data_IF_748410237392
#
_entry.id   IF_748410237392
#
_cell.length_a   1.000
_cell.length_b   1.000
_cell.length_c   1.000
_cell.angle_alpha   90.00
_cell.angle_beta   90.00
_cell.angle_gamma   90.00
#
_symmetry.space_group_name_H-M   'P 1'
#
loop_
_entity.id
_entity.type
_entity.pdbx_description
1 polymer ?
#
# COMPACT_ATOMS: atom_id res chain seq x y z
N UNK A 1 -6.62 12.01 9.92
CA UNK A 1 -5.46 13.09 10.07
C UNK A 1 -5.82 14.49 9.83
N UNK A 2 -6.58 15.16 11.49
CA UNK A 2 -6.40 16.97 11.51
C UNK A 2 -5.69 17.29 12.76
N UNK A 3 -5.38 18.67 12.20
CA UNK A 3 -4.53 19.10 13.72
C UNK A 3 -6.24 19.90 14.46
N UNK A 4 -6.17 20.13 15.61
CA UNK A 4 -6.06 18.82 16.56
C UNK A 4 -6.72 17.41 15.87
N UNK A 5 -5.92 16.25 16.28
CA UNK A 5 -6.41 14.86 15.76
C UNK A 5 -7.64 14.67 16.78
N UNK A 6 -8.84 14.23 15.75
CA UNK A 6 -9.86 13.80 15.81
C UNK A 6 -9.95 12.58 16.28
N UNK A 7 -9.09 11.45 15.46
CA UNK A 7 -8.90 10.31 15.63
C UNK A 7 -7.64 9.71 16.22
N UNK A 8 -7.81 8.79 17.18
CA UNK A 8 -5.95 8.50 17.48
C UNK A 8 -5.02 7.71 16.72
N UNK A 9 -6.01 6.81 15.93
CA UNK A 9 -5.35 5.70 15.62
C UNK A 9 -6.09 5.23 14.43
N UNK A 10 -4.92 5.33 13.12
CA UNK A 10 -5.64 5.01 11.63
C UNK A 10 -5.62 3.66 11.22
N UNK A 11 -6.10 2.49 10.64
CA UNK A 11 -5.20 1.61 9.81
C UNK A 11 -5.52 1.97 8.19
N UNK A 12 -3.95 1.75 8.14
CA UNK A 12 -3.53 2.52 6.26
C UNK A 12 -2.13 1.84 5.64
N UNK A 13 -2.38 2.04 4.87
CA UNK A 13 -0.87 1.27 3.91
C UNK A 13 0.43 2.39 4.14
N UNK A 14 1.46 2.29 3.60
CA UNK A 14 2.73 3.31 3.69
C UNK A 14 2.92 4.44 3.27
N UNK A 15 1.41 4.90 2.36
CA UNK A 15 1.22 5.82 1.41
C UNK A 15 0.26 7.25 2.12
N UNK A 16 0.32 6.51 3.53
CA UNK A 16 -0.75 7.30 4.11
C UNK A 16 -0.41 8.64 4.35
N UNK A 17 0.49 9.08 5.09
CA UNK A 17 1.62 10.32 5.14
C UNK A 17 1.35 11.38 4.30
N UNK A 18 1.59 11.06 2.99
CA UNK A 18 1.45 12.15 1.32
C UNK A 18 -0.27 12.61 1.60
N UNK A 19 -0.75 12.23 2.84
CA UNK A 19 -2.49 12.91 2.82
C UNK A 19 -2.55 13.07 4.09
N UNK A 20 -1.51 13.72 5.10
CA UNK A 20 -1.36 14.32 6.06
C UNK A 20 -1.24 16.10 5.81
N UNK A 21 -2.13 16.55 7.23
CA UNK A 21 -1.94 17.77 7.23
C UNK A 21 -0.17 18.64 6.60
N UNK A 22 -0.06 19.35 6.30
CA UNK A 22 1.45 19.95 6.03
C UNK A 22 1.51 20.49 8.13
N UNK A 23 3.24 20.08 7.75
CA UNK A 23 3.81 20.08 8.56
C UNK A 23 4.10 19.22 9.76
N UNK A 24 3.27 18.02 10.08
CA UNK A 24 2.85 17.04 10.64
C UNK A 24 4.79 16.27 10.43
N UNK A 25 5.51 15.76 11.59
CA UNK A 25 6.74 15.12 11.69
C UNK A 25 6.49 13.50 11.92
N UNK A 26 7.04 12.98 11.46
CA UNK A 26 6.91 11.15 11.86
C UNK A 26 7.77 10.93 12.97
N UNK A 27 7.26 10.34 13.76
CA UNK A 27 8.04 10.37 14.99
C UNK A 27 7.86 10.93 16.29
N UNK A 28 7.44 12.38 15.42
CA UNK A 28 6.78 13.61 16.64
C UNK A 28 5.55 13.12 17.09
N UNK A 29 4.55 13.84 15.57
CA UNK A 29 3.11 14.03 15.77
C UNK A 29 2.57 12.77 14.95
N UNK A 30 2.76 11.84 14.80
CA UNK A 30 2.42 10.41 14.48
C UNK A 30 3.68 9.55 14.22
N UNK A 31 3.44 8.33 14.68
CA UNK A 31 3.84 7.49 14.39
C UNK A 31 3.21 5.90 14.11
N UNK A 32 3.89 4.59 13.80
CA UNK A 32 2.66 3.10 13.28
C UNK A 32 3.40 2.38 14.02
N UNK A 33 2.50 1.19 14.55
CA UNK A 33 3.24 -0.31 14.73
C UNK A 33 2.49 -1.19 13.79
N UNK A 34 3.44 -2.10 13.97
CA UNK A 34 2.82 -3.38 13.32
C UNK A 34 1.33 -3.62 13.92
N UNK A 35 0.56 -4.21 13.29
CA UNK A 35 -1.16 -4.86 13.77
C UNK A 35 -1.03 -5.88 14.70
N UNK A 36 -1.78 -5.78 15.61
CA UNK A 36 -1.56 -6.59 16.80
C UNK A 36 -1.90 -7.87 16.43
N UNK A 37 -0.73 -9.47 16.72
CA UNK A 37 -1.01 -10.32 16.73
C UNK A 37 -2.47 -10.81 17.64
N UNK A 38 -3.09 -11.65 17.00
CA UNK A 38 -4.21 -12.63 18.01
C UNK A 38 -3.82 -13.58 18.96
N UNK A 39 -4.57 -13.16 19.84
CA UNK A 39 -3.02 -13.97 21.36
C UNK A 39 -3.73 -15.38 21.16
N UNK A 40 -4.50 -16.03 20.25
CA UNK A 40 -5.14 -17.61 20.11
C UNK A 40 -4.69 -18.31 18.99
N UNK A 41 -4.20 -17.25 18.13
CA UNK A 41 -3.44 -17.64 16.68
C UNK A 41 -2.13 -17.35 16.62
N UNK A 42 -1.41 -18.61 15.79
CA UNK A 42 -0.05 -18.34 15.37
C UNK A 42 -0.04 -17.90 14.22
N UNK A 43 -0.37 -16.74 13.53
CA UNK A 43 -0.33 -16.42 11.99
C UNK A 43 0.58 -16.07 11.38
N UNK A 44 2.36 -16.37 12.65
CA UNK A 44 3.47 -15.32 11.91
C UNK A 44 3.60 -14.08 12.04
N UNK A 45 4.18 -13.98 11.03
CA UNK A 45 4.05 -11.88 10.58
C UNK A 45 3.33 -11.41 9.30
N UNK A 46 1.81 -11.94 9.06
CA UNK A 46 1.81 -11.34 7.82
C UNK A 46 1.48 -10.33 7.39
N UNK A 47 1.66 -9.90 6.45
CA UNK A 47 1.74 -8.74 5.63
C UNK A 47 0.77 -8.41 4.73
N UNK A 48 -0.13 -7.50 4.79
CA UNK A 48 -1.16 -6.95 3.72
C UNK A 48 -0.70 -6.10 2.86
N UNK A 49 -1.09 -6.01 1.24
CA UNK A 49 0.07 -4.87 0.66
C UNK A 49 -0.44 -4.84 -0.32
N UNK A 50 -0.10 -3.55 -1.10
CA UNK A 50 -0.58 -3.90 -3.08
C UNK A 50 0.97 -3.50 -2.72
N UNK A 51 1.13 -2.74 -4.60
CA UNK A 51 2.57 -2.15 -4.73
C UNK A 51 2.17 -1.55 -6.84
N UNK A 52 3.09 -0.39 -6.92
CA UNK A 52 3.22 0.01 -8.20
C UNK A 52 3.95 -1.06 -9.10
N UNK A 53 3.65 -1.32 -9.78
CA UNK A 53 3.87 -2.55 -10.81
C UNK A 53 4.62 -1.89 -12.24
N UNK A 54 6.05 -2.19 -12.79
CA UNK A 54 6.59 -1.63 -13.69
C UNK A 54 6.17 -2.50 -15.21
N UNK A 55 5.51 -2.16 -15.84
CA UNK A 55 5.40 -3.07 -17.24
C UNK A 55 6.13 -2.67 -18.61
N UNK A 56 6.49 -3.63 -19.19
CA UNK A 56 7.27 -2.92 -20.62
C UNK A 56 5.89 -3.22 -21.46
N UNK A 57 5.71 -2.32 -22.05
CA UNK A 57 4.99 -2.59 -23.49
C UNK A 57 5.65 -2.73 -24.71
N UNK A 58 6.35 -2.30 -24.61
CA UNK A 58 7.30 -2.90 -26.28
C UNK A 58 8.79 -3.34 -25.62
N UNK A 59 9.43 -4.00 -26.01
CA UNK A 59 10.84 -4.67 -25.43
C UNK A 59 11.57 -5.10 -26.35
N UNK A 60 12.79 -3.34 -25.98
CA UNK A 60 13.89 -3.24 -27.18
C UNK A 60 14.74 -3.46 -26.13
N UNK A 61 16.25 -3.28 -26.84
CA UNK A 61 17.51 -3.26 -25.77
C UNK A 61 17.03 -1.87 -24.77
N UNK A 62 16.79 -0.80 -25.14
CA UNK A 62 17.05 0.16 -24.50
C UNK A 62 15.91 0.05 -23.47
N UNK A 63 15.03 -0.67 -23.53
CA UNK A 63 13.74 -1.40 -22.60
C UNK A 63 14.79 -2.14 -21.79
N UNK A 64 15.17 -3.04 -22.22
CA UNK A 64 16.01 -3.80 -21.17
C UNK A 64 16.59 -3.71 -20.42
N UNK A 65 18.00 -2.82 -21.15
CA UNK A 65 18.88 -2.10 -20.15
C UNK A 65 17.83 -1.26 -19.03
N UNK A 66 16.91 -0.48 -19.11
CA UNK A 66 16.21 0.36 -18.37
C UNK A 66 15.39 -0.56 -16.87
N UNK A 67 15.03 -1.27 -17.67
CA UNK A 67 14.19 -2.42 -16.16
C UNK A 67 15.23 -3.45 -15.65
N UNK A 68 16.61 -3.78 -16.06
CA UNK A 68 17.75 -3.99 -15.46
C UNK A 68 18.06 -2.88 -14.35
N UNK A 69 18.47 -1.59 -14.90
CA UNK A 69 18.64 -1.01 -13.94
C UNK A 69 17.99 -0.42 -12.96
N UNK A 70 16.34 -0.47 -12.85
CA UNK A 70 15.15 -0.34 -12.20
C UNK A 70 15.40 -1.75 -11.09
N UNK A 71 15.80 -2.25 -11.72
CA UNK A 71 15.80 -3.59 -10.42
C UNK A 71 17.28 -3.77 -9.69
N UNK A 72 18.09 -2.16 -9.89
CA UNK A 72 19.38 -2.59 -9.24
C UNK A 72 18.82 -1.60 -7.93
N UNK A 73 19.60 -2.18 -6.39
CA UNK A 73 19.68 -1.01 -5.55
C UNK A 73 19.77 0.52 -5.30
N UNK A 74 20.54 0.49 -6.36
CA UNK A 74 20.98 2.24 -6.02
C UNK A 74 19.13 2.78 -6.75
N UNK A 75 19.01 2.25 -8.20
CA UNK A 75 17.46 2.90 -8.13
C UNK A 75 16.48 3.04 -7.35
N UNK A 76 16.52 2.03 -6.27
CA UNK A 76 15.52 2.06 -5.30
C UNK A 76 15.95 3.02 -4.23
N UNK A 77 17.20 3.00 -3.86
CA UNK A 77 18.02 4.09 -2.92
C UNK A 77 17.53 5.76 -3.78
N UNK A 78 17.77 6.18 -4.45
CA UNK A 78 17.25 7.10 -4.95
C UNK A 78 15.71 7.60 -5.00
N UNK A 79 14.73 6.41 -4.96
CA UNK A 79 13.46 6.88 -4.41
C UNK A 79 13.14 7.25 -2.90
N UNK A 80 14.30 6.11 -2.07
CA UNK A 80 14.24 6.36 -0.85
C UNK A 80 14.51 7.37 -0.01
N UNK A 81 15.56 8.19 -0.15
CA UNK A 81 16.21 9.71 -0.25
C UNK A 81 15.06 10.30 -0.73
N UNK A 82 14.38 10.56 -1.43
CA UNK A 82 12.85 11.42 -1.60
C UNK A 82 12.11 11.56 -0.97
N UNK A 83 11.48 10.03 0.01
CA UNK A 83 10.59 9.83 0.76
C UNK A 83 9.69 9.37 0.22
N UNK A 84 8.75 9.12 0.92
CA UNK A 84 7.21 8.25 0.66
C UNK A 84 7.57 6.57 -0.31
N UNK A 85 8.30 5.89 -1.01
CA UNK A 85 8.82 5.08 -1.03
C UNK A 85 8.91 3.98 -0.32
N UNK A 86 8.71 2.87 -0.24
CA UNK A 86 8.71 1.26 0.30
C UNK A 86 9.83 0.34 -0.61
N UNK A 87 10.24 0.13 -0.60
CA UNK A 87 11.39 -0.96 -1.77
C UNK A 87 10.64 -2.46 -0.73
N UNK A 88 10.55 -3.06 -1.48
CA UNK A 88 10.98 -4.87 -1.48
C UNK A 88 11.99 -5.15 -1.84
N UNK A 89 13.20 -4.84 -1.70
CA UNK A 89 14.39 -4.57 -2.46
C UNK A 89 15.33 -5.04 -1.47
N UNK A 90 16.11 -6.27 -0.65
CA UNK A 90 16.52 -6.93 0.13
C UNK A 90 18.12 -6.17 0.23
N UNK A 91 18.37 -6.14 -0.87
CA UNK A 91 19.93 -5.35 -0.83
C UNK A 91 20.36 -3.48 -0.95
N UNK A 92 19.08 -3.24 -0.86
CA UNK A 92 19.57 -2.10 -0.71
C UNK A 92 19.86 -1.14 0.84
N UNK A 93 20.53 0.01 1.08
CA UNK A 93 21.30 0.68 2.29
C UNK A 93 20.13 1.38 2.72
N UNK A 94 19.72 0.47 3.83
CA UNK A 94 18.59 0.99 4.45
C UNK A 94 18.94 2.60 5.36
N UNK A 95 19.94 2.92 5.36
CA UNK A 95 20.22 4.85 5.86
C UNK A 95 19.86 5.76 5.02
N UNK A 96 19.18 5.07 3.65
CA UNK A 96 18.90 5.63 2.51
C UNK A 96 17.23 6.42 2.53
N UNK A 97 16.92 5.57 3.78
CA UNK A 97 15.40 6.20 4.06
C UNK A 97 15.31 7.58 4.45
N UNK A 98 14.79 8.45 4.13
CA UNK A 98 14.39 9.48 4.66
C UNK A 98 13.78 9.90 5.89
N UNK A 99 13.30 9.05 6.72
CA UNK A 99 12.77 8.82 7.65
C UNK A 99 12.72 7.71 8.52
N UNK A 100 13.08 7.47 9.90
CA UNK A 100 13.09 6.14 10.79
C UNK A 100 12.23 5.56 10.76
N UNK A 101 10.62 6.29 10.58
CA UNK A 101 9.56 6.14 9.93
C UNK A 101 9.47 4.77 9.13
N UNK A 102 10.08 4.92 7.69
CA UNK A 102 10.15 3.95 6.52
C UNK A 102 10.99 3.10 6.56
N UNK A 103 12.23 3.23 7.51
CA UNK A 103 12.92 2.25 8.01
C UNK A 103 12.39 1.12 8.68
N UNK A 104 11.71 1.71 9.40
CA UNK A 104 10.82 0.46 10.28
C UNK A 104 9.75 -0.24 9.78
N UNK A 105 9.05 0.72 8.26
CA UNK A 105 8.34 -0.01 7.85
C UNK A 105 9.07 -0.93 7.00
N UNK A 106 10.15 -0.82 6.35
CA UNK A 106 10.96 -1.62 5.48
C UNK A 106 11.33 -2.91 6.22
N UNK A 107 11.43 -2.58 7.51
CA UNK A 107 11.72 -4.26 8.30
C UNK A 107 10.63 -4.87 9.07
N UNK A 108 9.32 -4.22 8.65
CA UNK A 108 8.31 -5.22 8.90
C UNK A 108 8.04 -6.01 7.41
N UNK A 109 7.90 -5.15 6.65
CA UNK A 109 8.44 -6.08 4.99
C UNK A 109 9.20 -7.34 5.10
N UNK A 110 10.41 -6.80 5.57
CA UNK A 110 11.72 -7.87 5.60
C UNK A 110 11.29 -9.03 6.34
N UNK A 111 10.40 -8.54 7.55
CA UNK A 111 10.47 -9.59 8.19
C UNK A 111 8.85 -10.62 8.07
N UNK A 112 8.19 -10.01 7.02
CA UNK A 112 7.09 -10.73 6.78
C UNK A 112 6.90 -12.37 6.48
N UNK A 113 6.50 -13.22 7.24
CA UNK A 113 6.48 -14.17 7.04
C UNK A 113 5.56 -14.99 6.04
N UNK A 114 4.23 -14.07 5.88
CA UNK A 114 3.31 -13.91 4.65
C UNK A 114 3.21 -12.47 4.24
N UNK A 115 2.99 -12.91 2.74
CA UNK A 115 2.85 -11.52 1.81
C UNK A 115 0.90 -11.57 1.61
N UNK A 116 0.34 -10.96 2.40
CA UNK A 116 -1.11 -11.16 0.87
C UNK A 116 -1.58 -10.05 0.21
N UNK A 117 -1.44 -10.13 -1.19
CA UNK A 117 -1.61 -8.96 -2.31
C UNK A 117 -3.49 -8.40 -1.28
N UNK A 118 -3.17 -7.35 -2.09
CA UNK A 118 -4.94 -7.13 -1.53
C UNK A 118 -5.87 -7.12 -2.66
N UNK A 119 -6.97 -7.97 -2.03
CA UNK A 119 -8.13 -7.99 -2.71
C UNK A 119 -9.03 -8.00 -3.67
N UNK A 120 -8.90 -6.55 -3.55
CA UNK A 120 -9.14 -5.36 -4.65
C UNK A 120 -8.88 -5.26 -5.89
N UNK A 121 -7.35 -5.62 -5.37
CA UNK A 121 -5.93 -5.04 -6.63
C UNK A 121 -6.29 -6.86 -7.48
N UNK A 122 -6.79 -7.83 -7.06
CA UNK A 122 -6.87 -8.38 -7.59
C UNK A 122 -8.13 -9.21 -8.50
N UNK A 123 -9.12 -8.21 -7.91
CA UNK A 123 -10.35 -8.08 -8.85
C UNK A 123 -10.58 -7.64 -10.18
N UNK A 124 -10.98 -8.57 -11.33
CA UNK A 124 -11.15 -7.33 -12.06
C UNK A 124 -11.28 -6.20 -12.15
N UNK A 125 -10.32 -5.57 -13.38
CA UNK A 125 -10.86 -3.56 -13.29
C UNK A 125 -11.89 -2.77 -12.98
N UNK A 126 -13.13 -3.58 -13.76
CA UNK A 126 -14.33 -3.18 -13.78
C UNK A 126 -15.01 -3.60 -12.27
N UNK A 127 -14.46 -4.30 -11.28
CA UNK A 127 -14.96 -4.36 -10.52
C UNK A 127 -14.45 -3.42 -9.49
N UNK A 128 -13.10 -4.19 -9.43
CA UNK A 128 -11.97 -3.26 -8.35
C UNK A 128 -11.92 -2.23 -8.22
N UNK A 129 -11.23 -1.28 -9.08
CA UNK A 129 -11.16 -0.16 -9.26
C UNK A 129 -13.07 0.61 -9.50
N UNK A 130 -13.78 -0.54 -10.33
CA UNK A 130 -15.07 0.12 -10.60
C UNK A 130 -16.23 0.00 -9.92
N UNK A 131 -16.75 -0.95 -10.01
CA UNK A 131 -18.13 -1.03 -9.07
C UNK A 131 -17.74 -1.45 -7.47
N UNK A 132 -16.69 -2.15 -7.35
CA UNK A 132 -16.23 -1.66 -5.75
C UNK A 132 -15.87 -0.57 -4.92
N UNK A 133 -15.31 -0.04 -6.16
CA UNK A 133 -14.81 1.07 -5.44
C UNK A 133 -16.25 2.87 -5.10
N UNK A 134 -16.85 2.33 -6.13
CA UNK A 134 -17.77 3.12 -6.40
C UNK A 134 -19.04 2.75 -5.47
N UNK A 135 -18.94 1.80 -5.13
CA UNK A 135 -19.94 0.85 -4.37
C UNK A 135 -19.53 1.53 -2.66
N UNK A 136 -18.41 1.36 -2.58
CA UNK A 136 -17.71 1.93 -0.89
C UNK A 136 -18.35 3.37 -0.78
N UNK A 137 -18.03 4.16 -1.99
CA UNK A 137 -18.14 5.57 -1.66
C UNK A 137 -20.21 5.90 -2.07
N UNK A 138 -20.97 5.18 -2.41
CA UNK A 138 -22.31 4.66 -1.89
C UNK A 138 -23.01 4.72 -0.39
N UNK A 139 -21.91 3.50 -0.15
CA UNK A 139 -22.25 2.86 1.03
C UNK A 139 -21.94 4.45 2.86
N UNK A 140 -21.06 4.97 2.10
CA UNK A 140 -20.76 6.27 2.82
C UNK A 140 -21.41 7.40 2.93
N UNK A 141 -22.36 7.14 1.57
CA UNK A 141 -23.33 8.48 1.16
C UNK A 141 -24.78 8.21 1.44
N UNK A 142 -25.07 6.32 2.25
CA UNK A 142 -25.93 5.96 2.61
C UNK A 142 -26.80 5.34 2.18
N UNK A 143 -26.15 4.33 1.25
CA UNK A 143 -26.65 3.25 0.87
C UNK A 143 -26.16 2.32 1.31
N UNK A 144 -27.58 1.24 1.13
CA UNK A 144 -27.34 -0.43 2.26
C UNK A 144 -26.31 -0.39 1.95
N UNK A 145 -26.00 -1.78 3.00
CA UNK A 145 -24.67 -2.51 2.59
C UNK A 145 -25.40 -3.69 1.75
N UNK A 146 -26.76 -4.40 1.63
CA UNK A 146 -26.99 -4.78 0.88
C UNK A 146 -27.80 -4.22 -0.94
N UNK A 147 -27.69 -2.76 -0.85
CA UNK A 147 -27.74 -2.72 -2.06
C UNK A 147 -26.34 -2.70 -3.06
N UNK A 148 -25.43 -2.11 -2.17
CA UNK A 148 -24.13 -2.04 -2.50
C UNK A 148 -23.33 -3.27 -3.28
N UNK A 149 -23.69 -4.39 -2.05
CA UNK A 149 -23.13 -5.61 -2.35
C UNK A 149 -23.81 -6.32 -3.50
N UNK A 150 -25.24 -6.11 -3.64
CA UNK A 150 -25.85 -6.47 -4.78
C UNK A 150 -25.24 -6.02 -6.01
N UNK A 151 -25.06 -4.83 -6.10
CA UNK A 151 -24.89 -3.99 -7.63
C UNK A 151 -23.18 -4.67 -7.93
N UNK A 152 -22.51 -4.70 -6.74
CA UNK A 152 -20.75 -5.29 -6.97
C UNK A 152 -20.91 -6.46 -7.40
N UNK A 153 -21.60 -7.60 -7.04
CA UNK A 153 -22.27 -9.02 -7.60
C UNK A 153 -22.63 -8.63 -9.32
N UNK A 154 -23.86 -7.88 -9.70
CA UNK A 154 -23.86 -7.86 -10.61
C UNK A 154 -22.86 -7.39 -12.13
N UNK A 155 -22.12 -6.48 -11.22
CA UNK A 155 -20.86 -6.49 -12.20
C UNK A 155 -20.14 -7.20 -12.22
N UNK A 156 -20.07 -8.08 -11.22
CA UNK A 156 -19.03 -9.34 -11.48
C UNK A 156 -19.58 -10.24 -12.69
N UNK A 157 -20.58 -10.85 -12.83
CA UNK A 157 -21.52 -11.60 -13.47
C UNK A 157 -21.62 -10.82 -14.68
N UNK A 158 -21.67 -9.78 -14.66
CA UNK A 158 -21.90 -9.10 -16.37
C UNK A 158 -20.26 -9.18 -17.19
N UNK A 159 -19.44 -9.05 -16.16
CA UNK A 159 -18.49 -9.16 -16.74
C UNK A 159 -17.87 -7.51 -17.42
N UNK A 160 -18.68 -6.76 -17.33
CA UNK A 160 -18.06 -5.55 -17.19
C UNK A 160 -18.08 -4.71 -15.79
#
# INVERSE_FOLDING_TARGET
FTSPAECMMHRQASFIPAFFPEGLEAGVDYDFFYFPAYADKDLGKPVLGGGTVLTATNMNRVTTEFMKFLMHPEAHERFMEKGGFLTPHTGVDTSKYASDTFRGLHEILQQATTFRFDGSDLMPGWVGAGSFWTGMVDYTNGKSAQEVADAIQASWEAGE
#
